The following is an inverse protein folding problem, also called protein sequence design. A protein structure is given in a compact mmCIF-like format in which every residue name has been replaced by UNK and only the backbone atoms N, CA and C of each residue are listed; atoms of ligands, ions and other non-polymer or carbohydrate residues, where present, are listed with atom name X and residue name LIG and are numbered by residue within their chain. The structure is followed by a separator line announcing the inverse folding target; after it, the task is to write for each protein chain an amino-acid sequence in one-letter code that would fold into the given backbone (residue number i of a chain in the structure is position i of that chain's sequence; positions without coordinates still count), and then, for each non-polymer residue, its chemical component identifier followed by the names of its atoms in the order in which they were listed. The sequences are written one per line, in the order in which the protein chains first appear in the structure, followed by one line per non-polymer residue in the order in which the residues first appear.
data_IF_912704239361
#
_entry.id   IF_912704239361
#
_cell.length_a   1.000
_cell.length_b   1.000
_cell.length_c   1.000
_cell.angle_alpha   90.00
_cell.angle_beta   90.00
_cell.angle_gamma   90.00
#
_symmetry.space_group_name_H-M   'P 1'
#
loop_
_entity.id
_entity.type
_entity.pdbx_description
1 polymer ?
#
# COMPACT_ATOMS: atom_id res chain seq x y z
N UNK A 1 33.11 -20.25 -19.77
CA UNK A 1 33.28 -21.37 -18.91
C UNK A 1 31.72 -21.18 -18.59
N UNK A 2 31.67 -22.62 -19.13
CA UNK A 2 30.10 -23.43 -18.26
C UNK A 2 28.95 -22.42 -17.26
N UNK A 3 27.88 -22.02 -17.49
CA UNK A 3 26.75 -21.17 -17.00
C UNK A 3 26.69 -22.97 -16.29
N UNK A 4 27.08 -23.42 -14.69
CA UNK A 4 26.48 -24.02 -14.49
C UNK A 4 24.87 -23.52 -13.84
N UNK A 5 24.24 -24.17 -14.59
CA UNK A 5 22.68 -24.03 -13.93
C UNK A 5 22.13 -24.37 -12.62
N UNK A 6 22.31 -24.04 -11.46
CA UNK A 6 22.04 -24.47 -10.15
C UNK A 6 20.98 -24.54 -10.42
N UNK A 7 20.32 -25.70 -10.74
CA UNK A 7 19.00 -26.30 -11.14
C UNK A 7 18.16 -26.90 -9.90
N UNK A 8 19.26 -26.90 -8.62
CA UNK A 8 18.84 -27.52 -7.35
C UNK A 8 17.75 -26.54 -6.34
N UNK A 9 18.35 -25.24 -6.86
CA UNK A 9 17.27 -24.58 -5.76
C UNK A 9 15.69 -24.14 -6.48
N UNK A 10 15.90 -23.83 -7.90
CA UNK A 10 14.78 -23.59 -8.09
C UNK A 10 13.92 -24.99 -8.51
N UNK A 11 14.24 -26.01 -8.36
CA UNK A 11 12.74 -27.06 -8.49
C UNK A 11 12.29 -27.61 -7.23
N UNK A 12 12.86 -27.04 -5.68
CA UNK A 12 12.26 -27.03 -4.71
C UNK A 12 11.64 -25.83 -4.14
N UNK A 13 12.16 -24.46 -4.39
CA UNK A 13 11.30 -23.61 -4.72
C UNK A 13 9.90 -23.58 -5.75
N UNK A 14 9.76 -24.38 -6.93
CA UNK A 14 8.54 -24.52 -7.52
C UNK A 14 7.60 -25.02 -6.92
N UNK A 15 8.39 -26.35 -6.32
CA UNK A 15 7.51 -27.69 -5.76
C UNK A 15 6.86 -26.83 -3.78
N UNK A 16 7.74 -25.75 -3.78
CA UNK A 16 7.04 -25.50 -2.51
C UNK A 16 5.92 -24.73 -3.28
N UNK A 17 5.96 -23.66 -3.87
CA UNK A 17 4.98 -22.86 -4.87
C UNK A 17 3.83 -23.53 -5.49
N UNK A 18 4.46 -25.02 -5.97
CA UNK A 18 3.41 -25.71 -6.53
C UNK A 18 2.28 -25.93 -5.16
N UNK A 19 2.84 -26.55 -4.13
CA UNK A 19 2.13 -27.04 -2.47
C UNK A 19 1.05 -25.90 -2.00
N UNK A 20 1.53 -24.73 -2.04
CA UNK A 20 1.19 -23.70 -1.76
C UNK A 20 -0.32 -23.09 -2.74
N UNK A 21 -0.12 -23.22 -4.11
CA UNK A 21 -1.23 -23.36 -4.55
C UNK A 21 -2.39 -24.63 -4.38
N UNK A 22 -2.02 -25.69 -4.38
CA UNK A 22 -2.63 -27.01 -3.65
C UNK A 22 -3.09 -26.59 -2.82
N UNK A 23 -2.65 -25.51 -1.37
CA UNK A 23 -3.19 -25.55 -0.42
C UNK A 23 -4.48 -24.79 -0.81
N UNK A 24 -3.91 -23.36 -1.13
CA UNK A 24 -4.89 -22.43 -1.63
C UNK A 24 -6.25 -23.42 -2.86
N UNK A 25 -6.32 -23.73 -3.28
CA UNK A 25 -6.79 -23.79 -4.34
C UNK A 25 -8.08 -25.30 -3.32
N UNK A 26 -7.58 -26.18 -2.70
CA UNK A 26 -8.32 -26.80 -1.63
C UNK A 26 -9.17 -26.23 -0.84
N UNK A 27 -8.46 -24.16 -0.61
CA UNK A 27 -9.14 -23.80 0.66
C UNK A 27 -10.44 -23.20 0.32
N UNK A 28 -10.04 -22.74 -1.33
CA UNK A 28 -11.23 -22.23 -2.43
C UNK A 28 -12.47 -23.32 -2.51
N UNK A 29 -11.89 -24.45 -3.24
CA UNK A 29 -12.88 -25.50 -3.22
C UNK A 29 -13.58 -25.91 -1.98
N UNK A 30 -12.93 -26.09 -0.51
CA UNK A 30 -13.38 -26.43 0.42
C UNK A 30 -14.87 -25.00 0.70
N UNK A 31 -14.32 -23.69 0.45
CA UNK A 31 -15.35 -23.14 0.43
C UNK A 31 -16.44 -23.05 -0.14
N UNK A 32 -16.50 -23.41 -1.39
CA UNK A 32 -17.49 -23.81 -2.33
C UNK A 32 -18.50 -24.81 -1.86
N UNK A 33 -18.04 -25.48 -1.51
CA UNK A 33 -19.00 -26.99 -1.17
C UNK A 33 -19.46 -27.16 0.42
N UNK A 34 -19.11 -25.90 1.57
CA UNK A 34 -19.66 -25.30 2.40
C UNK A 34 -20.59 -23.92 2.43
N UNK A 35 -21.37 -23.89 1.26
CA UNK A 35 -22.13 -22.94 0.71
C UNK A 35 -23.60 -22.65 1.51
N UNK A 36 -24.00 -24.01 2.12
CA UNK A 36 -25.25 -24.01 2.76
C UNK A 36 -25.41 -24.05 4.34
N UNK A 37 -23.74 -23.40 5.12
CA UNK A 37 -23.74 -24.18 6.71
C UNK A 37 -22.83 -22.68 7.38
N UNK A 38 -23.42 -22.49 8.21
CA UNK A 38 -22.51 -21.23 9.10
C UNK A 38 -21.42 -20.37 8.96
N UNK A 39 -21.37 -19.43 8.73
CA UNK A 39 -20.01 -18.24 8.46
C UNK A 39 -18.80 -19.02 9.37
N UNK A 40 -19.16 -19.02 10.57
CA UNK A 40 -17.58 -18.91 11.00
C UNK A 40 -16.97 -19.46 11.02
N UNK A 41 -17.38 -21.42 10.68
CA UNK A 41 -16.06 -22.37 10.45
C UNK A 41 -15.89 -22.05 8.99
N UNK A 42 -16.48 -21.93 8.72
CA UNK A 42 -16.00 -21.61 6.83
C UNK A 42 -14.67 -20.31 6.93
N UNK A 43 -14.71 -19.19 8.07
CA UNK A 43 -13.64 -18.40 7.95
C UNK A 43 -12.94 -18.65 8.95
N UNK A 44 -12.62 -19.75 9.94
CA UNK A 44 -11.75 -19.85 10.59
C UNK A 44 -11.06 -21.36 9.65
N UNK A 45 -11.41 -22.07 9.07
CA UNK A 45 -10.88 -23.02 8.41
C UNK A 45 -10.17 -22.37 7.07
N UNK A 46 -10.77 -21.16 6.52
CA UNK A 46 -9.89 -20.59 5.56
C UNK A 46 -8.82 -19.64 6.06
N UNK A 47 -8.68 -19.04 7.43
CA UNK A 47 -7.76 -18.45 7.97
C UNK A 47 -6.55 -19.49 8.21
N UNK A 48 -6.94 -20.12 9.13
CA UNK A 48 -6.03 -21.78 9.16
C UNK A 48 -5.35 -21.99 7.98
N UNK A 49 -5.76 -21.90 6.79
CA UNK A 49 -5.03 -22.60 5.34
C UNK A 49 -4.79 -21.57 4.99
N UNK A 50 -5.05 -20.05 4.87
CA UNK A 50 -3.91 -19.07 4.64
C UNK A 50 -3.12 -18.63 5.79
N UNK A 51 -3.23 -18.97 6.56
CA UNK A 51 -2.25 -18.89 7.90
C UNK A 51 -1.05 -19.87 7.70
N UNK A 52 -1.43 -21.71 7.21
CA UNK A 52 -0.45 -22.32 6.44
C UNK A 52 0.00 -22.11 5.43
N UNK A 53 -0.45 -21.59 4.82
CA UNK A 53 0.10 -20.97 3.08
C UNK A 53 1.34 -20.04 3.24
N UNK A 54 0.91 -19.02 3.99
CA UNK A 54 1.85 -17.90 4.37
C UNK A 54 2.98 -18.19 5.04
N UNK A 55 2.94 -19.04 6.11
CA UNK A 55 3.78 -19.67 6.87
C UNK A 55 4.45 -20.51 5.64
N UNK A 56 4.35 -21.50 4.99
CA UNK A 56 5.07 -22.35 3.85
C UNK A 56 5.70 -21.01 2.87
N UNK A 57 4.78 -20.36 2.71
CA UNK A 57 5.73 -19.66 1.41
C UNK A 57 6.53 -18.27 1.93
N UNK A 58 6.59 -17.85 3.17
CA UNK A 58 7.92 -17.62 3.95
C UNK A 58 8.45 -18.06 3.85
N UNK A 59 8.69 -19.66 4.49
CA UNK A 59 10.09 -20.50 4.56
C UNK A 59 10.72 -21.01 2.73
N UNK A 60 10.29 -20.25 1.97
CA UNK A 60 10.41 -20.44 0.61
C UNK A 60 11.95 -19.10 0.20
N UNK A 61 12.69 -19.29 -0.86
CA UNK A 61 13.93 -18.47 -0.50
C UNK A 61 13.78 -16.94 -0.93
N UNK A 62 12.04 -16.75 -1.63
CA UNK A 62 11.86 -15.70 -2.26
C UNK A 62 11.05 -14.96 -0.76
N UNK A 63 10.48 -15.83 0.01
CA UNK A 63 9.92 -15.27 1.27
C UNK A 63 10.83 -14.92 2.43
N UNK A 64 12.07 -15.28 2.70
CA UNK A 64 13.10 -14.88 3.13
C UNK A 64 13.47 -13.41 2.89
N UNK A 65 13.74 -12.88 1.63
CA UNK A 65 14.38 -12.02 0.76
C UNK A 65 13.28 -10.67 1.13
N UNK A 66 11.85 -11.23 1.00
CA UNK A 66 10.85 -10.21 0.92
C UNK A 66 10.76 -9.79 2.75
N UNK A 67 10.87 -10.91 3.33
CA UNK A 67 10.79 -10.50 4.40
C UNK A 67 12.24 -9.30 5.17
N UNK A 68 13.23 -9.71 4.93
CA UNK A 68 14.19 -9.27 5.07
C UNK A 68 14.14 -7.63 4.44
N UNK A 69 13.45 -7.56 3.24
CA UNK A 69 13.29 -6.32 2.84
C UNK A 69 12.44 -5.43 3.58
N UNK A 70 11.33 -6.21 4.06
CA UNK A 70 10.17 -5.63 5.16
C UNK A 70 10.97 -5.12 6.36
N UNK A 71 11.72 -5.94 6.42
CA UNK A 71 12.68 -5.74 7.80
C UNK A 71 13.84 -4.27 8.11
N UNK A 72 14.63 -4.35 6.85
CA UNK A 72 15.17 -3.48 6.25
C UNK A 72 14.09 -2.38 5.83
N UNK A 73 13.34 -1.98 5.62
CA UNK A 73 12.20 -1.19 5.28
C UNK A 73 11.57 -0.67 6.66
N UNK A 74 11.73 -1.50 7.64
CA UNK A 74 11.08 -0.79 9.32
C UNK A 74 12.36 -0.10 9.50
N UNK A 75 13.57 -0.67 9.48
CA UNK A 75 14.93 0.21 9.75
C UNK A 75 14.53 2.01 9.29
N UNK A 76 14.67 1.68 7.82
CA UNK A 76 13.99 3.24 7.07
C UNK A 76 13.35 3.88 7.65
N UNK A 77 12.19 3.32 7.74
CA UNK A 77 11.15 4.03 8.44
C UNK A 77 11.12 5.18 9.83
N UNK A 78 12.18 3.89 10.93
CA UNK A 78 12.43 4.74 11.71
C UNK A 78 13.80 6.07 11.62
N UNK A 79 13.86 5.90 10.50
CA UNK A 79 14.64 7.27 10.03
C UNK A 79 14.05 8.03 9.23
N UNK A 80 12.98 8.28 9.49
CA UNK A 80 11.93 9.15 8.64
C UNK A 80 11.65 10.03 10.17
N UNK A 81 12.45 10.90 10.18
CA UNK A 81 12.24 12.29 11.39
C UNK A 81 11.22 12.58 10.87
N UNK A 82 9.99 12.12 11.74
CA UNK A 82 8.74 13.02 11.49
C UNK A 82 8.68 14.65 11.97
N UNK A 83 8.27 15.15 11.26
CA UNK A 83 8.36 16.79 11.36
C UNK A 83 7.67 17.08 12.81
N UNK A 84 8.42 17.92 13.36
CA UNK A 84 7.32 18.38 14.62
C UNK A 84 6.27 19.24 14.29
N UNK A 85 5.58 18.96 15.49
CA UNK A 85 4.08 20.40 15.35
C UNK A 85 4.37 21.87 15.16
N UNK A 86 5.79 21.87 15.33
CA UNK A 86 6.00 23.44 14.86
C UNK A 86 6.24 23.90 13.33
N UNK A 87 7.23 22.73 13.21
CA UNK A 87 7.17 22.73 11.34
C UNK A 87 6.34 22.84 10.76
N UNK A 88 5.35 21.59 11.01
CA UNK A 88 4.02 22.06 10.68
C UNK A 88 3.02 23.02 10.43
N UNK A 89 3.26 23.49 11.14
CA UNK A 89 2.16 24.87 11.91
C UNK A 89 2.91 25.83 11.30
N UNK A 90 4.38 26.10 10.93
CA UNK A 90 4.75 27.25 10.17
C UNK A 90 4.50 27.31 9.22
N UNK A 91 5.21 25.65 8.78
CA UNK A 91 4.84 25.60 6.93
C UNK A 91 3.18 26.03 6.25
N UNK A 92 2.15 25.33 6.98
CA UNK A 92 0.55 25.52 7.20
C UNK A 92 0.98 27.16 6.98
N UNK A 93 0.91 27.85 8.14
CA UNK A 93 0.88 29.39 8.31
C UNK A 93 1.67 30.00 7.23
N UNK A 94 2.90 29.73 6.51
CA UNK A 94 3.46 30.37 5.34
C UNK A 94 2.40 30.19 4.21
N UNK A 95 1.76 28.87 4.32
CA UNK A 95 1.32 28.84 2.56
C UNK A 95 -0.31 29.28 2.85
N UNK A 96 -1.14 29.68 3.96
CA UNK A 96 -1.91 30.45 4.42
C UNK A 96 -1.80 32.25 3.95
N UNK A 97 -0.59 32.61 4.44
CA UNK A 97 -0.08 33.49 4.37
C UNK A 97 -0.08 34.32 2.38
N UNK A 98 0.29 33.18 2.22
CA UNK A 98 0.81 33.63 0.54
C UNK A 98 -0.89 33.10 -0.59
N UNK A 99 -1.71 32.19 0.05
CA UNK A 99 -3.28 32.15 -0.32
C UNK A 99 -3.78 33.38 -0.19
N UNK A 100 -3.91 33.88 1.01
CA UNK A 100 -4.63 35.16 1.27
C UNK A 100 -4.29 37.00 0.68
N UNK A 101 -2.95 36.50 0.56
CA UNK A 101 -2.58 37.61 -0.37
C UNK A 101 -2.60 37.76 -1.89
N UNK A 102 -2.77 35.77 -2.45
CA UNK A 102 -3.26 36.12 -4.06
C UNK A 102 -4.73 36.00 -4.13
N UNK A 103 -5.59 35.50 -3.08
CA UNK A 103 -6.91 36.28 -2.50
C UNK A 103 -7.72 37.66 -2.93
N UNK A 104 -6.59 38.48 -1.99
CA UNK A 104 -6.59 39.81 -1.94
C UNK A 104 -6.22 40.05 -3.65
N UNK A 105 -5.51 39.85 -4.34
CA UNK A 105 -5.19 40.65 -5.56
C UNK A 105 -6.24 40.08 -6.30
N UNK A 106 -6.24 38.97 -6.42
CA UNK A 106 -7.49 38.45 -7.35
C UNK A 106 -8.90 39.55 -7.13
N UNK A 107 -10.03 39.05 -5.67
CA UNK A 107 -10.67 40.24 -5.50
C UNK A 107 -10.66 41.55 -5.71
N UNK A 108 -9.47 42.43 -5.56
CA UNK A 108 -9.08 43.28 -6.47
C UNK A 108 -9.39 43.29 -7.83
N UNK A 109 -8.78 42.98 -8.00
CA UNK A 109 -8.87 42.42 -10.28
C UNK A 109 -9.92 42.59 -10.10
N UNK A 110 -11.15 41.23 -9.60
CA UNK A 110 -12.29 41.27 -9.91
C UNK A 110 -13.39 42.49 -9.61
N UNK A 111 -13.32 43.35 -8.84
CA UNK A 111 -13.90 44.29 -8.14
C UNK A 111 -13.68 45.33 -9.26
N UNK A 112 -12.58 45.43 -9.48
CA UNK A 112 -12.02 46.83 -10.81
C UNK A 112 -12.43 46.33 -12.36
N UNK A 113 -12.73 45.27 -12.30
CA UNK A 113 -12.58 44.58 -13.78
C UNK A 113 -14.36 45.15 -13.90
N UNK A 114 -15.11 44.41 -13.08
CA UNK A 114 -16.26 44.53 -12.79
C UNK A 114 -17.30 46.04 -13.20
N UNK A 115 -16.09 46.59 -12.22
CA UNK A 115 -16.75 48.43 -12.04
C UNK A 115 -16.26 48.73 -13.66
N UNK A 116 -15.41 48.41 -14.32
CA UNK A 116 -15.18 49.29 -15.42
C UNK A 116 -16.12 48.69 -16.37
N UNK A 117 -16.44 46.82 -16.62
CA UNK A 117 -17.49 46.88 -17.35
C UNK A 117 -18.69 47.15 -17.22
N UNK A 118 -19.32 47.68 -15.56
CA UNK A 118 -20.49 48.36 -15.53
C UNK A 118 -20.43 49.79 -16.39
N UNK A 119 -19.59 50.51 -15.87
CA UNK A 119 -19.61 52.00 -16.75
C UNK A 119 -19.89 51.74 -18.34
N UNK A 120 -19.03 50.94 -18.75
CA UNK A 120 -19.56 50.55 -20.40
C UNK A 120 -20.69 50.41 -20.71
N UNK A 121 -21.66 49.51 -19.90
CA UNK A 121 -22.64 48.71 -20.11
C UNK A 121 -24.07 50.21 -19.61
N UNK A 122 -23.58 50.18 -18.94
CA UNK A 122 -24.60 52.12 -18.32
C UNK A 122 -24.63 52.63 -18.66
#
# INVERSE_FOLDING_TARGET
MSEKFDSEGNNLDLVKWIIVAIIVAAGVYGNSYFSAESLLFRTIGLLIAAGAAGWIAAQTDRGRSFVNLCLEARVEIRKVVWPTRQETTQTTIVVLIVIFIVAIILWLLDALLGSVISSFIT
#
